data_IF_745302667901
#
_entry.id   IF_745302667901
#
_cell.length_a   1.000
_cell.length_b   1.000
_cell.length_c   1.000
_cell.angle_alpha   90.00
_cell.angle_beta   90.00
_cell.angle_gamma   90.00
#
_symmetry.space_group_name_H-M   'P 1'
#
loop_
_entity.id
_entity.type
_entity.pdbx_description
1 polymer ?
#
# COMPACT_ATOMS: atom_id res chain seq x y z
N UNK A 1 -26.12 32.69 8.16
CA UNK A 1 -25.72 32.37 6.78
C UNK A 1 -24.78 31.27 6.75
N UNK A 2 -23.47 32.04 7.18
CA UNK A 2 -22.12 31.35 7.07
C UNK A 2 -21.34 30.15 7.77
N UNK A 3 -22.44 29.89 8.97
CA UNK A 3 -22.46 28.81 9.88
C UNK A 3 -22.94 27.42 9.06
N UNK A 4 -24.13 27.45 8.44
CA UNK A 4 -24.80 26.38 7.91
C UNK A 4 -23.96 26.33 6.30
N UNK A 5 -23.62 27.28 6.18
CA UNK A 5 -22.60 26.68 4.83
C UNK A 5 -21.29 26.14 4.93
N UNK A 6 -20.89 26.50 6.17
CA UNK A 6 -19.29 25.82 6.85
C UNK A 6 -19.78 24.33 7.11
N UNK A 7 -20.71 24.11 7.69
CA UNK A 7 -21.72 23.12 8.10
C UNK A 7 -21.85 22.01 6.95
N UNK A 8 -22.74 22.61 6.06
CA UNK A 8 -22.51 21.66 4.75
C UNK A 8 -21.31 21.08 3.48
N UNK A 9 -20.00 22.05 3.75
CA UNK A 9 -18.84 21.93 3.84
C UNK A 9 -18.27 20.80 4.42
N UNK A 10 -18.94 20.73 5.53
CA UNK A 10 -17.72 19.76 6.26
C UNK A 10 -18.29 18.46 6.25
N UNK A 11 -19.84 18.29 5.98
CA UNK A 11 -20.42 17.32 5.92
C UNK A 11 -20.11 16.58 4.45
N UNK A 12 -20.08 17.94 3.36
CA UNK A 12 -19.37 17.12 1.45
C UNK A 12 -18.58 16.58 1.73
N UNK A 13 -17.52 17.49 2.49
CA UNK A 13 -16.29 16.57 2.82
C UNK A 13 -16.13 15.17 3.06
N UNK A 14 -16.71 14.27 4.71
CA UNK A 14 -16.77 13.42 5.24
C UNK A 14 -17.38 12.52 4.26
N UNK A 15 -18.51 12.89 3.55
CA UNK A 15 -19.42 12.31 2.43
C UNK A 15 -18.28 11.68 1.49
N UNK A 16 -17.92 12.82 0.83
CA UNK A 16 -16.65 12.87 -0.12
C UNK A 16 -15.90 11.53 0.08
N UNK A 17 -14.77 11.28 1.01
CA UNK A 17 -13.92 10.70 1.79
C UNK A 17 -14.73 9.21 2.22
N UNK A 18 -15.58 9.01 2.80
CA UNK A 18 -16.45 7.96 2.51
C UNK A 18 -16.79 6.80 1.41
N UNK A 19 -16.89 7.92 0.36
CA UNK A 19 -17.37 7.50 -1.04
C UNK A 19 -16.11 7.07 -1.84
N UNK A 20 -14.78 7.87 -1.87
CA UNK A 20 -13.74 7.38 -2.30
C UNK A 20 -12.86 5.80 -1.18
N UNK A 21 -13.27 6.04 -0.01
CA UNK A 21 -12.67 4.70 0.40
C UNK A 21 -13.60 3.52 0.23
N UNK A 22 -15.15 3.66 -0.40
CA UNK A 22 -16.18 2.82 -0.40
C UNK A 22 -15.54 2.33 -1.77
N UNK A 23 -15.00 3.15 -2.64
CA UNK A 23 -14.22 2.63 -3.98
C UNK A 23 -13.36 2.44 -3.99
N UNK A 24 -12.47 2.42 -2.92
CA UNK A 24 -11.35 1.41 -3.29
C UNK A 24 -11.86 0.06 -2.70
N UNK A 25 -12.47 -0.14 -1.98
CA UNK A 25 -12.75 -1.23 -1.21
C UNK A 25 -13.70 -2.56 -2.38
N UNK A 26 -14.50 -1.65 -3.04
CA UNK A 26 -15.17 -1.91 -4.45
C UNK A 26 -14.39 -2.61 -5.46
N UNK A 27 -13.09 -2.03 -5.55
CA UNK A 27 -12.44 -2.33 -6.55
C UNK A 27 -11.49 -3.24 -6.02
N UNK A 28 -11.33 -3.45 -4.80
CA UNK A 28 -10.47 -4.14 -4.41
C UNK A 28 -11.37 -5.42 -4.34
N UNK A 29 -12.95 -5.65 -4.43
CA UNK A 29 -13.26 -6.95 -4.63
C UNK A 29 -13.40 -7.63 -5.73
N UNK A 30 -13.80 -6.37 -7.06
CA UNK A 30 -13.80 -6.69 -8.18
C UNK A 30 -12.45 -7.06 -9.06
N UNK A 31 -11.60 -6.46 -8.87
CA UNK A 31 -10.07 -6.57 -9.35
C UNK A 31 -9.85 -8.59 -8.99
N UNK A 32 -9.95 -8.66 -8.04
CA UNK A 32 -9.61 -10.50 -8.05
C UNK A 32 -10.79 -11.16 -8.64
N UNK A 33 -12.08 -10.86 -8.56
CA UNK A 33 -12.90 -11.17 -9.07
C UNK A 33 -12.84 -11.74 -10.70
N UNK A 34 -11.91 -10.65 -11.48
CA UNK A 34 -11.89 -10.74 -12.88
C UNK A 34 -10.60 -11.73 -13.33
N UNK A 35 -9.39 -10.99 -12.31
CA UNK A 35 -8.35 -11.67 -12.29
C UNK A 35 -8.11 -13.02 -12.19
N UNK A 36 -9.01 -13.67 -11.32
CA UNK A 36 -9.13 -15.00 -10.57
C UNK A 36 -9.36 -16.30 -11.34
N UNK A 37 -10.56 -16.21 -12.15
CA UNK A 37 -10.65 -17.12 -13.27
C UNK A 37 -9.52 -17.35 -14.45
N UNK A 38 -9.46 -16.22 -14.93
CA UNK A 38 -8.01 -15.65 -16.13
C UNK A 38 -6.97 -16.49 -15.29
N UNK A 39 -6.32 -16.50 -14.19
CA UNK A 39 -5.45 -16.68 -13.94
C UNK A 39 -5.24 -18.17 -13.22
N UNK A 40 -6.38 -18.83 -13.07
CA UNK A 40 -6.87 -20.39 -12.67
C UNK A 40 -6.94 -21.31 -13.75
N UNK A 41 -7.63 -19.73 -15.28
CA UNK A 41 -7.48 -21.10 -16.25
C UNK A 41 -5.94 -20.81 -16.99
N UNK A 42 -5.06 -20.02 -17.24
CA UNK A 42 -3.48 -19.89 -18.02
C UNK A 42 -2.94 -20.65 -16.99
N UNK A 43 -2.75 -20.30 -15.88
CA UNK A 43 -1.49 -21.01 -14.64
C UNK A 43 -1.55 -22.27 -14.27
N UNK A 44 -3.11 -22.62 -14.26
CA UNK A 44 -3.81 -23.76 -13.61
C UNK A 44 -3.65 -23.79 -12.09
N UNK A 45 -4.65 -24.28 -11.16
CA UNK A 45 -4.95 -24.23 -10.46
C UNK A 45 -3.31 -24.56 -8.90
N UNK A 46 -2.63 -25.47 -9.21
CA UNK A 46 -2.09 -25.55 -8.39
C UNK A 46 -0.70 -24.53 -8.10
N UNK A 47 -0.36 -24.36 -9.60
CA UNK A 47 0.75 -22.77 -9.64
C UNK A 47 -0.34 -21.56 -8.98
N UNK A 48 -1.23 -20.95 -9.58
CA UNK A 48 -2.12 -19.79 -9.08
C UNK A 48 -1.95 -19.91 -7.54
N UNK A 49 -2.54 -21.54 -7.24
CA UNK A 49 -2.70 -21.66 -5.55
C UNK A 49 -1.11 -21.40 -4.74
N UNK A 50 -0.12 -21.35 -5.60
CA UNK A 50 1.36 -20.97 -4.87
C UNK A 50 1.70 -19.86 -4.77
N UNK A 51 1.16 -18.80 -5.79
CA UNK A 51 1.11 -17.28 -5.76
C UNK A 51 -0.03 -16.59 -5.33
N UNK A 52 -1.18 -17.65 -4.54
CA UNK A 52 -2.24 -16.86 -3.20
C UNK A 52 -0.91 -17.15 -2.15
N UNK A 53 -0.73 -18.12 -1.72
CA UNK A 53 0.15 -18.82 -0.98
C UNK A 53 1.39 -17.71 -0.76
N UNK A 54 1.69 -17.13 -1.55
CA UNK A 54 2.82 -16.33 -1.64
C UNK A 54 2.59 -14.83 -1.25
N UNK A 55 1.65 -14.39 -1.88
CA UNK A 55 0.53 -13.53 -1.65
C UNK A 55 0.06 -13.38 0.34
N UNK A 56 -0.75 -14.35 0.70
CA UNK A 56 -0.77 -14.17 2.10
C UNK A 56 0.08 -14.25 2.90
N UNK A 57 1.55 -14.95 2.90
CA UNK A 57 2.42 -14.75 3.80
C UNK A 57 2.87 -13.22 3.45
N UNK A 58 3.05 -12.76 2.31
CA UNK A 58 3.67 -10.99 2.72
C UNK A 58 2.52 -10.37 2.84
N UNK A 59 1.27 -10.85 3.28
CA UNK A 59 0.14 -10.06 3.75
C UNK A 59 0.21 -9.82 5.18
N UNK A 60 0.90 -11.35 6.00
CA UNK A 60 1.43 -10.89 7.30
C UNK A 60 2.58 -10.29 7.57
N UNK A 61 3.20 -10.01 6.29
CA UNK A 61 4.81 -9.05 6.68
C UNK A 61 3.83 -7.86 6.35
N UNK A 62 3.48 -7.38 5.99
CA UNK A 62 2.56 -6.11 5.77
C UNK A 62 1.39 -5.98 6.80
N UNK A 63 1.06 -6.17 7.57
CA UNK A 63 0.23 -6.07 8.86
C UNK A 63 1.53 -6.01 9.69
N UNK A 64 2.68 -6.38 9.88
CA UNK A 64 3.61 -6.04 11.39
C UNK A 64 4.42 -5.04 10.52
N UNK A 65 4.10 -4.52 8.83
CA UNK A 65 5.16 -3.21 8.77
C UNK A 65 3.88 -1.90 9.32
N UNK A 66 2.63 -2.17 8.78
CA UNK A 66 1.96 -0.85 9.05
C UNK A 66 2.02 -0.98 10.81
N UNK A 67 1.73 -1.99 11.96
CA UNK A 67 2.21 -1.59 12.90
C UNK A 67 0.84 -0.82 13.26
N UNK A 68 0.30 -0.38 12.96
CA UNK A 68 -1.15 0.62 13.05
C UNK A 68 -0.97 1.83 13.21
N UNK A 69 -0.06 2.03 12.32
CA UNK A 69 0.54 3.48 11.87
C UNK A 69 -0.61 4.46 11.16
N UNK A 70 -1.33 3.75 10.40
CA UNK A 70 -1.94 4.04 9.38
C UNK A 70 -3.52 5.08 10.13
N UNK A 71 -3.57 3.91 11.37
CA UNK A 71 -4.64 4.55 12.04
C UNK A 71 -4.34 6.07 13.05
N UNK A 72 -3.18 5.52 13.70
CA UNK A 72 -2.76 6.32 14.47
C UNK A 72 -2.04 7.67 13.95
N UNK A 73 -1.33 7.79 12.93
CA UNK A 73 -0.79 8.69 12.52
C UNK A 73 -1.54 9.59 11.69
N UNK A 74 -2.49 9.33 11.04
CA UNK A 74 -3.91 9.62 10.38
C UNK A 74 -4.56 10.28 11.40
N UNK A 75 -4.47 10.30 12.75
CA UNK A 75 -5.16 11.37 13.46
C UNK A 75 -3.94 12.37 14.05
N UNK A 76 -3.19 11.96 13.84
CA UNK A 76 -2.13 12.92 14.52
C UNK A 76 -1.78 13.91 13.35
N UNK A 77 -1.67 13.63 11.75
CA UNK A 77 -1.58 14.45 11.12
C UNK A 77 -3.11 15.10 11.09
N UNK A 78 -4.31 15.13 11.25
CA UNK A 78 -5.00 15.58 11.41
C UNK A 78 -5.20 16.94 12.68
N UNK A 79 -4.62 16.67 13.47
CA UNK A 79 -4.33 17.43 14.89
C UNK A 79 -3.55 18.20 13.81
N UNK A 80 -2.21 18.11 13.67
CA UNK A 80 -1.30 19.11 13.24
C UNK A 80 -1.22 19.44 11.36
N UNK A 81 -2.61 19.26 11.00
CA UNK A 81 -2.72 19.65 9.58
C UNK A 81 -2.25 21.00 8.96
N UNK A 82 -1.99 21.80 9.46
CA UNK A 82 -1.61 23.40 8.94
C UNK A 82 -0.21 23.88 9.71
N UNK A 83 0.51 22.65 10.42
CA UNK A 83 2.30 22.38 10.97
C UNK A 83 2.52 22.02 9.93
N UNK A 84 3.36 22.50 9.20
CA UNK A 84 3.70 21.81 7.98
C UNK A 84 5.46 21.38 8.73
N UNK A 85 5.82 21.90 9.77
CA UNK A 85 6.86 21.19 10.44
C UNK A 85 6.86 20.14 11.20
N UNK A 86 5.41 20.15 12.17
CA UNK A 86 5.15 18.63 12.50
C UNK A 86 4.76 17.61 11.46
N UNK A 87 4.03 18.12 10.61
CA UNK A 87 3.75 17.40 9.34
C UNK A 87 5.10 16.30 8.99
N UNK A 88 6.06 17.21 8.71
CA UNK A 88 7.47 17.11 8.02
C UNK A 88 7.69 15.91 9.25
N UNK A 89 7.98 16.07 10.54
CA UNK A 89 8.38 15.26 11.80
C UNK A 89 7.35 13.56 11.67
N UNK A 90 6.52 13.82 11.13
CA UNK A 90 5.52 12.73 11.60
C UNK A 90 5.30 12.01 10.38
N UNK A 91 5.59 12.53 9.61
CA UNK A 91 5.64 11.68 7.60
C UNK A 91 7.14 10.95 7.87
N UNK A 92 8.32 11.83 8.65
CA UNK A 92 9.47 11.51 8.02
C UNK A 92 10.23 10.11 9.23
N UNK A 93 9.52 10.40 10.53
CA UNK A 93 9.28 9.40 11.38
C UNK A 93 8.53 8.08 11.22
N UNK A 94 7.67 8.07 10.61
CA UNK A 94 6.53 6.82 10.23
C UNK A 94 7.66 5.86 9.24
N UNK A 95 7.94 6.92 7.76
CA UNK A 95 8.85 6.25 6.93
C UNK A 95 10.36 5.73 7.59
N UNK A 96 10.59 6.54 8.16
CA UNK A 96 11.88 5.37 8.85
C UNK A 96 11.81 4.31 9.82
N UNK A 97 10.63 4.51 10.61
CA UNK A 97 9.76 3.24 11.78
C UNK A 97 9.45 2.01 10.48
N UNK A 98 8.70 2.02 9.08
CA UNK A 98 8.31 1.24 8.81
C UNK A 98 9.72 0.77 7.62
N UNK A 99 10.75 1.62 7.40
CA UNK A 99 11.98 1.14 7.65
C UNK A 99 12.14 0.12 7.75
N UNK A 100 12.58 0.51 9.13
CA UNK A 100 13.44 -0.38 9.99
C UNK A 100 12.90 -2.03 10.31
N UNK A 101 11.41 -1.36 10.64
CA UNK A 101 10.46 -3.18 10.37
C UNK A 101 10.35 -3.94 9.31
N UNK A 102 10.40 -3.04 7.84
CA UNK A 102 10.56 -3.68 6.86
C UNK A 102 11.47 -4.85 6.57
N UNK A 103 13.07 -3.98 6.88
CA UNK A 103 14.42 -4.57 6.97
C UNK A 103 14.13 -5.89 7.93
N UNK A 104 13.56 -5.73 8.87
CA UNK A 104 13.66 -7.00 9.90
C UNK A 104 12.36 -8.13 9.32
N UNK A 105 11.23 -7.50 8.68
CA UNK A 105 10.33 -8.51 8.13
C UNK A 105 11.11 -8.98 6.99
N UNK A 106 11.82 -8.41 6.32
CA UNK A 106 12.85 -9.13 4.80
C UNK A 106 13.68 -10.01 5.46
N UNK A 107 14.21 -9.89 6.39
CA UNK A 107 15.40 -11.07 7.07
C UNK A 107 14.75 -11.91 7.50
N UNK A 108 13.45 -11.68 8.47
CA UNK A 108 12.45 -13.21 8.76
C UNK A 108 11.91 -13.78 7.52
N UNK A 109 11.67 -12.88 6.45
CA UNK A 109 10.75 -13.77 5.35
C UNK A 109 11.85 -14.27 4.67
N UNK A 110 13.14 -14.05 4.47
CA UNK A 110 14.11 -14.99 3.49
C UNK A 110 14.64 -15.95 4.51
N UNK A 111 14.93 -16.07 5.95
CA UNK A 111 14.89 -16.87 6.53
C UNK A 111 13.97 -18.23 6.07
N UNK A 112 12.55 -17.94 6.44
CA UNK A 112 11.13 -18.43 6.19
C UNK A 112 10.91 -19.11 4.59
N UNK A 113 11.73 -18.64 3.45
CA UNK A 113 11.31 -19.03 2.41
C UNK A 113 12.33 -20.37 2.22
N UNK A 114 13.53 -19.89 3.13
CA UNK A 114 14.98 -20.85 2.96
C UNK A 114 14.91 -21.95 3.58
N UNK A 115 14.37 -21.95 4.84
CA UNK A 115 14.31 -23.04 6.04
C UNK A 115 12.59 -24.21 5.40
N UNK A 116 11.71 -23.42 5.01
CA UNK A 116 10.51 -24.41 4.53
C UNK A 116 10.71 -24.75 3.13
N UNK A 117 10.97 -26.08 3.10
CA UNK A 117 11.11 -26.80 1.51
C UNK A 117 10.15 -26.57 0.31
N UNK A 118 9.14 -26.63 0.51
CA UNK A 118 8.17 -26.06 -0.48
C UNK A 118 7.90 -24.51 -0.82
N UNK A 119 8.60 -23.46 0.10
CA UNK A 119 8.82 -22.38 -0.51
C UNK A 119 10.34 -21.99 -0.74
N UNK A 120 11.27 -22.91 -0.63
CA UNK A 120 12.62 -23.01 -1.21
C UNK A 120 12.62 -23.65 -2.59
N UNK A 121 11.63 -24.51 -3.15
CA UNK A 121 11.73 -25.37 -4.06
C UNK A 121 10.81 -23.80 -5.09
N UNK A 122 9.95 -23.11 -4.87
CA UNK A 122 9.47 -21.80 -5.71
C UNK A 122 10.38 -20.41 -5.05
N UNK A 123 11.30 -20.90 -4.42
CA UNK A 123 11.85 -19.48 -3.86
C UNK A 123 11.90 -17.86 -4.85
N UNK A 124 11.57 -18.26 -6.02
CA UNK A 124 11.92 -16.91 -6.60
C UNK A 124 10.78 -16.70 -6.51
N UNK A 125 9.72 -17.23 -6.82
CA UNK A 125 8.13 -16.93 -6.16
C UNK A 125 7.81 -15.78 -5.27
N UNK A 126 8.25 -16.65 -3.95
CA UNK A 126 8.27 -16.17 -2.84
C UNK A 126 9.05 -14.52 -2.30
N UNK A 127 10.62 -14.72 -3.44
CA UNK A 127 10.95 -13.69 -2.73
C UNK A 127 10.43 -12.46 -3.79
N UNK A 128 10.11 -12.41 -4.91
CA UNK A 128 9.25 -11.66 -5.87
C UNK A 128 7.92 -11.16 -5.29
N UNK A 129 7.42 -12.20 -5.03
CA UNK A 129 6.22 -11.47 -4.11
C UNK A 129 6.55 -10.27 -2.54
N UNK A 130 7.52 -10.65 -2.21
CA UNK A 130 8.21 -9.38 -1.06
C UNK A 130 7.97 -8.38 -2.34
N UNK A 131 7.92 -7.85 -3.31
CA UNK A 131 7.89 -6.52 -3.68
C UNK A 131 6.60 -6.16 -3.21
N UNK A 132 5.39 -6.70 -2.89
CA UNK A 132 3.91 -6.31 -2.36
C UNK A 132 4.65 -5.38 -1.52
N UNK A 133 5.32 -5.42 -0.38
CA UNK A 133 5.34 -4.99 0.78
C UNK A 133 5.87 -3.54 0.43
N UNK A 134 6.12 -3.48 -0.62
CA UNK A 134 7.04 -1.57 -1.08
C UNK A 134 5.65 -0.94 -0.97
N UNK A 135 4.64 -1.24 -1.19
CA UNK A 135 3.12 -0.45 -0.89
C UNK A 135 3.10 0.32 0.55
N UNK A 136 3.26 -0.33 1.45
CA UNK A 136 3.30 -0.38 2.99
C UNK A 136 4.29 0.34 3.50
N UNK A 137 5.44 -0.29 2.70
CA UNK A 137 6.85 0.81 3.06
C UNK A 137 6.46 2.49 2.55
N UNK A 138 6.38 2.65 1.45
CA UNK A 138 6.47 3.71 0.93
C UNK A 138 5.10 4.26 0.58
N UNK A 139 4.10 4.19 0.77
CA UNK A 139 2.79 4.54 0.08
C UNK A 139 2.14 5.35 1.85
N UNK A 140 2.57 6.46 1.72
CA UNK A 140 1.80 7.45 2.94
C UNK A 140 0.28 7.67 2.88
N UNK A 141 -0.71 6.73 3.11
CA UNK A 141 -1.98 6.70 3.23
C UNK A 141 -2.20 7.09 4.33
N UNK A 142 -1.70 7.51 5.85
CA UNK A 142 -2.21 7.95 7.00
C UNK A 142 -1.80 9.63 6.87
N UNK A 143 -0.96 10.12 5.78
CA UNK A 143 -1.09 11.48 5.73
C UNK A 143 -1.78 11.64 4.76
N UNK A 144 -2.52 11.48 3.80
CA UNK A 144 -3.75 11.82 2.90
C UNK A 144 -5.11 11.32 3.64
N UNK A 145 -4.90 10.77 4.44
CA UNK A 145 -6.17 10.18 5.63
C UNK A 145 -6.15 11.56 6.40
N UNK A 146 -4.91 11.71 7.21
CA UNK A 146 -5.47 12.67 8.31
C UNK A 146 -5.30 14.45 7.65
N UNK A 147 -5.31 14.29 6.04
CA UNK A 147 -5.63 15.96 5.78
C UNK A 147 -6.83 15.46 4.65
N UNK A 148 -7.60 14.66 5.14
CA UNK A 148 -9.22 14.46 4.60
C UNK A 148 -8.77 14.64 2.87
N UNK A 149 -7.86 14.29 2.26
CA UNK A 149 -7.81 13.96 0.94
C UNK A 149 -7.95 12.31 -0.25
N UNK A 150 -8.77 11.77 0.61
CA UNK A 150 -8.88 10.49 0.51
C UNK A 150 -8.70 10.13 -1.00
N UNK A 151 -9.56 11.25 -2.28
CA UNK A 151 -9.15 11.01 -3.37
C UNK A 151 -8.22 10.54 -4.07
N UNK A 152 -7.24 10.83 -3.59
CA UNK A 152 -5.48 10.66 -4.06
C UNK A 152 -5.23 9.10 -3.67
N UNK A 153 -5.94 8.79 -2.57
CA UNK A 153 -5.97 7.25 -2.19
C UNK A 153 -6.73 6.58 -3.33
N UNK A 154 -7.74 6.78 -3.34
CA UNK A 154 -8.88 6.20 -4.13
C UNK A 154 -8.40 6.20 -5.63
N UNK A 155 -7.61 7.43 -6.31
CA UNK A 155 -7.60 6.93 -7.24
C UNK A 155 -5.86 6.60 -7.94
N UNK A 156 -5.49 6.48 -7.10
CA UNK A 156 -3.76 5.99 -7.31
C UNK A 156 -4.28 3.91 -6.95
N UNK A 157 -4.93 4.18 -5.82
CA UNK A 157 -5.50 2.14 -5.81
C UNK A 157 -5.95 1.96 -6.92
N UNK A 158 -7.42 2.64 -7.22
CA UNK A 158 -7.84 2.06 -8.50
C UNK A 158 -6.95 1.84 -9.89
N UNK A 159 -6.20 3.10 -10.09
CA UNK A 159 -5.27 2.97 -11.22
C UNK A 159 -4.29 1.69 -11.52
N UNK A 160 -3.71 1.60 -9.83
CA UNK A 160 -3.25 0.27 -9.94
C UNK A 160 -3.57 -1.15 -10.27
N UNK A 161 -4.68 -1.33 -9.77
CA UNK A 161 -5.39 -2.51 -10.08
C UNK A 161 -5.67 -2.63 -11.28
N UNK A 162 -6.53 -1.20 -12.46
CA UNK A 162 -6.58 -1.47 -13.50
C UNK A 162 -5.52 -1.62 -14.53
N UNK A 163 -4.45 -0.74 -14.09
CA UNK A 163 -2.97 -1.14 -14.84
C UNK A 163 -2.71 -2.85 -14.96
N UNK A 164 -2.82 -3.74 -13.22
CA UNK A 164 -2.75 -4.86 -12.87
C UNK A 164 -3.49 -5.41 -14.11
N UNK A 165 -4.65 -5.08 -13.79
CA UNK A 165 -5.51 -6.20 -14.75
C UNK A 165 -5.25 -5.94 -15.82
N UNK A 166 -4.90 -4.89 -16.76
CA UNK A 166 -4.62 -5.24 -17.95
C UNK A 166 -3.13 -5.62 -18.48
N UNK A 167 -2.03 -5.18 -17.59
CA UNK A 167 -0.77 -6.30 -17.71
C UNK A 167 -0.63 -7.77 -17.43
N UNK A 168 -1.95 -8.37 -16.64
CA UNK A 168 -2.49 -9.34 -16.56
C UNK A 168 -2.64 -10.07 -17.47
N UNK A 169 -4.01 -9.82 -18.29
CA UNK A 169 -4.53 -10.18 -19.31
C UNK A 169 -3.31 -10.10 -20.76
N UNK A 170 -2.18 -8.89 -21.04
CA UNK A 170 -1.62 -8.90 -21.60
C UNK A 170 -0.38 -9.90 -22.02
N UNK A 171 0.25 -9.83 -20.48
CA UNK A 171 1.42 -10.58 -20.16
C UNK A 171 1.89 -11.83 -19.99
N UNK A 172 0.79 -12.54 -18.80
CA UNK A 172 0.61 -13.92 -18.18
C UNK A 172 -0.43 -14.34 -19.33
N UNK A 173 0.25 -15.46 -20.19
CA UNK A 173 -0.17 -15.88 -20.96
C UNK A 173 0.27 -17.72 -21.32
N UNK A 174 1.04 -17.80 -20.71
CA UNK A 174 1.71 -19.57 -20.34
C UNK A 174 1.75 -20.17 -18.55
N UNK A 175 1.91 -21.40 -18.65
CA UNK A 175 2.62 -21.51 -16.69
C UNK A 175 3.37 -20.83 -16.35
N UNK A 176 4.23 -20.77 -17.34
CA UNK A 176 5.61 -20.07 -16.93
C UNK A 176 5.56 -18.94 -16.30
N UNK A 177 4.55 -17.83 -16.73
CA UNK A 177 4.48 -16.55 -16.75
C UNK A 177 4.14 -16.26 -14.89
N UNK A 178 3.71 -17.32 -14.39
CA UNK A 178 3.49 -17.16 -12.55
C UNK A 178 3.98 -16.27 -12.00
N UNK A 179 5.49 -16.34 -12.01
CA UNK A 179 6.21 -15.08 -11.37
C UNK A 179 5.77 -13.77 -11.77
N UNK A 180 5.26 -13.51 -12.88
CA UNK A 180 4.92 -11.92 -13.43
C UNK A 180 3.65 -11.29 -12.57
N UNK A 181 2.88 -12.01 -12.27
CA UNK A 181 2.21 -11.97 -11.27
C UNK A 181 2.12 -11.19 -10.42
N UNK A 182 2.87 -11.22 -8.84
CA UNK A 182 3.21 -10.65 -8.16
C UNK A 182 4.34 -9.57 -8.65
N UNK A 183 5.07 -9.44 -9.09
CA UNK A 183 6.07 -8.87 -10.05
C UNK A 183 5.00 -7.74 -10.91
N UNK A 184 3.90 -7.80 -11.42
CA UNK A 184 3.06 -6.90 -12.21
C UNK A 184 2.50 -5.79 -11.15
N UNK A 185 1.60 -6.83 -10.01
CA UNK A 185 1.17 -5.97 -8.79
C UNK A 185 2.18 -4.71 -8.12
N UNK A 186 3.68 -5.36 -7.70
CA UNK A 186 4.74 -4.91 -6.99
C UNK A 186 5.22 -3.63 -7.50
N UNK A 187 5.59 -3.38 -8.98
CA UNK A 187 5.71 -2.34 -9.88
C UNK A 187 4.69 -0.96 -9.82
N UNK A 188 3.04 -1.90 -9.72
CA UNK A 188 2.06 -0.70 -9.78
C UNK A 188 2.26 -0.44 -8.15
N UNK A 189 2.11 -0.74 -7.39
CA UNK A 189 2.23 -0.37 -6.35
C UNK A 189 3.67 0.40 -5.80
N UNK A 190 4.85 0.26 -6.54
CA UNK A 190 5.77 0.80 -6.64
C UNK A 190 5.95 2.17 -7.36
N UNK A 191 5.24 2.11 -8.17
CA UNK A 191 5.11 3.44 -8.82
C UNK A 191 3.42 4.97 -8.55
N UNK A 192 2.64 4.41 -7.52
CA UNK A 192 1.66 4.57 -7.10
C UNK A 192 2.33 5.80 -6.29
N UNK A 193 2.81 4.80 -5.36
CA UNK A 193 3.52 4.83 -3.82
C UNK A 193 4.85 6.10 -4.19
N UNK A 194 5.26 5.94 -5.43
CA UNK A 194 6.35 7.20 -6.14
C UNK A 194 5.67 8.22 -6.36
N UNK A 195 4.38 8.56 -7.09
CA UNK A 195 3.63 9.44 -7.57
C UNK A 195 3.38 10.03 -5.83
N UNK A 196 2.75 9.12 -4.96
CA UNK A 196 1.81 9.85 -3.51
C UNK A 196 3.12 10.99 -2.95
N UNK A 197 4.49 9.89 -2.51
CA UNK A 197 5.62 11.26 -2.46
C UNK A 197 5.88 12.10 -3.45
N UNK A 198 5.25 12.22 -4.17
CA UNK A 198 5.99 13.26 -4.86
C UNK A 198 5.00 14.28 -5.05
N UNK A 199 3.83 14.18 -4.75
CA UNK A 199 2.31 15.13 -4.31
C UNK A 199 2.71 15.57 -2.95
N UNK A 200 3.31 14.64 -2.01
CA UNK A 200 3.62 15.14 -0.25
C UNK A 200 5.28 16.14 -0.36
N UNK A 201 6.20 15.64 -0.91
CA UNK A 201 6.92 16.66 -1.12
C UNK A 201 6.97 17.60 -2.23
N UNK A 202 6.61 17.85 -3.34
CA UNK A 202 6.28 18.65 -3.96
C UNK A 202 5.20 20.01 -3.97
N UNK A 203 3.98 19.46 -3.96
CA UNK A 203 2.69 20.20 -3.54
C UNK A 203 2.87 20.46 -2.69
N UNK A 204 2.97 19.91 -1.34
CA UNK A 204 2.78 20.09 -0.03
C UNK A 204 3.53 20.39 0.88
N UNK A 205 4.99 20.58 0.07
CA UNK A 205 6.03 20.73 0.99
C UNK A 205 6.50 20.33 1.83
N UNK A 206 6.37 19.55 2.09
CA UNK A 206 6.70 18.47 3.37
C UNK A 206 8.03 18.08 2.83
N UNK A 207 9.07 18.54 4.28
CA UNK A 207 10.54 17.89 4.01
C UNK A 207 10.85 17.01 4.69
N UNK A 208 11.84 16.33 4.32
CA UNK A 208 12.15 14.57 4.83
C UNK A 208 13.30 15.28 5.95
N UNK A 209 12.93 14.74 7.52
CA UNK A 209 13.69 15.65 8.35
C UNK A 209 13.87 13.91 9.09
N UNK A 210 15.32 13.92 9.92
CA UNK A 210 16.12 12.91 10.66
C UNK A 210 15.91 13.40 11.67
N UNK A 211 14.44 12.87 12.42
CA UNK A 211 14.38 13.43 14.01
C UNK A 211 14.61 12.38 14.94
N UNK A 212 15.06 12.79 16.05
CA UNK A 212 15.47 11.98 17.28
C UNK A 212 13.95 11.50 18.23
N UNK A 213 13.64 9.84 17.79
CA UNK A 213 12.43 10.10 18.04
C UNK A 213 11.78 9.63 19.51
N UNK A 214 12.71 10.49 20.16
CA UNK A 214 12.80 10.58 22.10
C UNK A 214 12.04 11.99 22.25
N UNK A 215 11.81 12.42 21.19
CA UNK A 215 10.41 13.89 21.93
C UNK A 215 9.44 14.00 21.30
N UNK A 216 9.05 12.76 20.81
CA UNK A 216 6.96 12.30 20.58
C UNK A 216 6.19 11.97 21.67
N UNK A 217 7.25 11.19 22.40
CA UNK A 217 6.38 10.69 23.48
C UNK A 217 6.46 11.16 24.99
N UNK A 218 6.93 12.47 24.96
CA UNK A 218 6.76 13.63 25.85
C UNK A 218 5.60 14.90 25.73
#
# INVERSE_FOLDING_TARGET
MNSIRNLYARYKVIFDNILFVSLIQLFGLLAPLITYPYLVDVLGMELYGLVITAQILVGYMVLVIDFGSNSVCAKNVSIHREDKQKLSEIVSSVLLIRLKLWLICLFAYVLLVFIIPTYNEYKTLFLFSYLLTLNELIFPQFYFQGIEKMKVVAFLNILVKLVFISLVFFLVKEKGDYLLVPVLYGIGYLIASIISLLLIFMKDKIRFMITDYRTQYN
#
